data_IF_455009515242
#
_entry.id   IF_455009515242
#
_cell.length_a   1.000
_cell.length_b   1.000
_cell.length_c   1.000
_cell.angle_alpha   90.00
_cell.angle_beta   90.00
_cell.angle_gamma   90.00
#
_symmetry.space_group_name_H-M   'P 1'
#
loop_
_entity.id
_entity.type
_entity.pdbx_description
1 polymer ?
#
# COMPACT_ATOMS: atom_id res chain seq x y z
N UNK A 1 8.61 18.81 -18.12
CA UNK A 1 7.45 18.85 -17.27
C UNK A 1 6.33 19.76 -17.69
N UNK A 2 6.55 21.43 -17.33
CA UNK A 2 6.07 22.15 -17.95
C UNK A 2 4.32 21.70 -18.61
N UNK A 3 5.05 21.04 -20.01
CA UNK A 3 3.80 20.50 -20.67
C UNK A 3 3.04 20.06 -20.73
N UNK A 4 3.04 18.73 -19.57
CA UNK A 4 2.11 17.91 -18.94
C UNK A 4 0.90 18.61 -18.47
N UNK A 5 1.70 19.44 -17.44
CA UNK A 5 0.91 20.19 -16.47
C UNK A 5 -0.14 21.36 -17.54
N UNK A 6 0.70 22.07 -18.31
CA UNK A 6 -0.34 23.07 -19.21
C UNK A 6 -0.92 22.58 -20.61
N UNK A 7 -0.64 21.48 -20.91
CA UNK A 7 -1.41 20.57 -22.60
C UNK A 7 -2.26 19.96 -22.02
N UNK A 8 -2.26 18.73 -20.61
CA UNK A 8 -2.21 17.54 -20.70
C UNK A 8 -3.54 17.48 -19.97
N UNK A 9 -3.94 18.59 -18.90
CA UNK A 9 -4.72 18.73 -18.09
C UNK A 9 -4.74 17.36 -16.56
N UNK A 10 -3.60 17.21 -16.16
CA UNK A 10 -3.66 15.95 -15.27
C UNK A 10 -3.64 15.94 -14.23
N UNK A 11 -4.21 15.20 -14.01
CA UNK A 11 -4.86 14.83 -12.55
C UNK A 11 -3.64 14.78 -11.47
N UNK A 12 -4.17 15.14 -10.45
CA UNK A 12 -3.08 16.08 -9.51
C UNK A 12 -3.53 14.95 -8.10
N UNK A 13 -1.91 14.21 -8.14
CA UNK A 13 -1.65 13.16 -6.91
C UNK A 13 -1.17 13.63 -6.14
N UNK A 14 -1.41 13.23 -4.99
CA UNK A 14 -0.59 13.68 -3.61
C UNK A 14 -0.54 12.01 -2.88
N UNK A 15 1.09 11.99 -2.49
CA UNK A 15 1.60 10.34 -2.49
C UNK A 15 2.94 10.77 -1.99
N UNK A 16 3.76 10.07 -0.98
CA UNK A 16 4.94 9.96 -0.40
C UNK A 16 6.08 9.59 -1.84
N UNK A 17 6.31 10.34 -2.80
CA UNK A 17 7.21 9.80 -4.03
C UNK A 17 8.57 10.63 -4.19
N UNK A 18 9.50 10.12 -3.92
CA UNK A 18 11.40 11.03 -4.25
C UNK A 18 10.86 10.90 -5.58
N UNK A 19 11.70 11.78 -6.03
CA UNK A 19 12.03 12.26 -7.29
C UNK A 19 13.36 12.65 -7.51
N UNK A 20 14.21 12.64 -8.40
CA UNK A 20 15.70 12.76 -8.73
C UNK A 20 15.76 13.18 -10.46
N UNK A 21 15.76 14.38 -10.64
CA UNK A 21 16.11 14.70 -12.01
C UNK A 21 15.09 14.08 -13.06
N UNK A 22 13.61 14.54 -12.34
CA UNK A 22 12.90 13.96 -13.56
C UNK A 22 12.34 12.75 -13.70
N UNK A 23 12.87 11.83 -12.74
CA UNK A 23 12.84 10.42 -12.78
C UNK A 23 12.16 10.05 -11.09
N UNK A 24 11.65 9.11 -10.98
CA UNK A 24 10.89 8.61 -9.64
C UNK A 24 12.55 7.53 -9.40
N UNK A 25 12.15 7.63 -8.37
CA UNK A 25 13.27 7.15 -7.46
C UNK A 25 12.57 5.87 -6.42
N UNK A 26 12.79 4.69 -6.86
CA UNK A 26 12.14 3.48 -6.80
C UNK A 26 12.58 3.29 -5.07
N UNK A 27 11.94 4.47 -4.05
CA UNK A 27 12.08 4.12 -2.54
C UNK A 27 10.71 3.62 -1.68
N UNK A 28 9.88 3.26 -2.66
CA UNK A 28 9.01 2.66 -1.38
C UNK A 28 7.81 2.46 -2.72
N UNK A 29 8.09 1.20 -2.80
CA UNK A 29 7.18 0.21 -3.81
C UNK A 29 5.35 0.69 -3.57
N UNK A 30 5.06 0.62 -2.55
CA UNK A 30 3.92 1.19 -1.78
C UNK A 30 3.41 2.39 -2.31
N UNK A 31 4.35 3.18 -2.11
CA UNK A 31 3.58 4.76 -2.26
C UNK A 31 3.85 5.06 -4.03
N UNK A 32 4.97 4.21 -4.47
CA UNK A 32 5.32 4.24 -6.50
C UNK A 32 4.19 4.05 -7.08
N UNK A 33 3.28 2.53 -6.19
CA UNK A 33 2.54 2.12 -6.94
C UNK A 33 1.37 3.37 -7.59
N UNK A 34 0.81 3.98 -6.22
CA UNK A 34 0.34 5.32 -7.00
C UNK A 34 0.23 5.93 -8.26
N UNK A 35 1.56 5.99 -8.94
CA UNK A 35 1.77 6.29 -10.42
C UNK A 35 1.32 5.32 -11.42
N UNK A 36 1.90 4.00 -11.26
CA UNK A 36 1.81 3.11 -12.12
C UNK A 36 0.48 2.52 -12.25
N UNK A 37 -0.23 2.43 -11.68
CA UNK A 37 -1.59 1.62 -11.01
C UNK A 37 -2.84 3.06 -11.59
N UNK A 38 -2.75 3.87 -11.23
CA UNK A 38 -3.82 4.84 -11.25
C UNK A 38 -3.66 5.30 -12.90
N UNK A 39 -2.68 6.19 -13.56
CA UNK A 39 -2.61 6.37 -14.33
C UNK A 39 -3.45 5.51 -15.43
N UNK A 40 -2.39 3.87 -15.49
CA UNK A 40 -3.46 2.73 -16.23
C UNK A 40 -5.31 2.57 -15.75
N UNK A 41 -5.60 2.86 -14.35
CA UNK A 41 -6.43 2.25 -14.38
C UNK A 41 -7.60 3.56 -14.72
N UNK A 42 -7.44 5.10 -14.34
CA UNK A 42 -8.30 5.76 -15.31
C UNK A 42 -8.20 6.51 -16.54
N UNK A 43 -7.01 5.88 -17.04
CA UNK A 43 -6.84 5.86 -18.52
C UNK A 43 -6.29 7.85 -18.67
N UNK A 44 -5.65 8.08 -17.95
CA UNK A 44 -5.24 9.66 -17.67
C UNK A 44 -4.02 9.89 -17.29
N UNK A 45 -3.20 10.67 -17.69
CA UNK A 45 -2.09 11.28 -17.43
C UNK A 45 -2.41 11.80 -15.98
N UNK A 46 -1.13 11.56 -14.85
CA UNK A 46 -1.25 12.28 -13.82
C UNK A 46 0.08 13.18 -13.60
N UNK A 47 -0.03 14.26 -12.75
CA UNK A 47 0.62 14.94 -12.14
C UNK A 47 0.95 14.39 -10.83
N UNK A 48 1.70 14.93 -10.04
CA UNK A 48 2.30 15.21 -8.52
C UNK A 48 2.60 16.65 -8.54
N UNK A 49 1.43 16.79 -7.04
CA UNK A 49 1.27 17.82 -6.45
C UNK A 49 2.47 18.58 -5.75
N UNK A 50 3.75 18.22 -5.21
CA UNK A 50 4.86 18.37 -5.13
C UNK A 50 6.19 18.42 -6.11
N UNK A 51 6.08 17.69 -7.31
CA UNK A 51 6.85 18.00 -8.20
C UNK A 51 6.31 19.37 -9.06
N UNK A 52 5.44 20.02 -9.25
CA UNK A 52 5.26 21.41 -9.72
C UNK A 52 5.06 22.10 -9.49
N UNK A 53 5.62 23.48 -8.93
CA UNK A 53 5.66 24.74 -8.53
C UNK A 53 4.26 25.15 -8.95
N UNK A 54 3.64 24.98 -10.27
CA UNK A 54 1.88 25.43 -10.73
C UNK A 54 1.29 24.62 -10.36
N UNK A 55 1.17 22.92 -9.90
CA UNK A 55 0.42 22.09 -8.95
C UNK A 55 0.13 22.91 -7.81
N UNK A 56 1.31 22.90 -7.08
CA UNK A 56 1.50 23.27 -5.16
C UNK A 56 0.51 24.93 -5.64
N UNK A 57 0.52 25.85 -6.31
CA UNK A 57 -0.29 26.69 -6.54
C UNK A 57 -1.44 27.25 -7.09
N UNK A 58 -2.04 26.04 -7.65
CA UNK A 58 -3.01 25.75 -8.32
C UNK A 58 -4.46 25.96 -8.24
N UNK A 59 -4.15 25.74 -6.91
CA UNK A 59 -5.43 25.33 -5.98
C UNK A 59 -6.40 24.19 -6.74
N UNK A 60 -5.66 23.13 -7.09
CA UNK A 60 -6.63 22.28 -7.78
C UNK A 60 -7.04 20.87 -7.22
N UNK A 61 -7.65 20.26 -7.09
CA UNK A 61 -8.20 19.32 -6.59
C UNK A 61 -6.63 17.78 -6.54
N UNK A 62 -6.59 17.59 -5.98
CA UNK A 62 -5.68 16.43 -5.35
C UNK A 62 -6.40 15.60 -4.82
N UNK A 63 -5.53 14.57 -5.42
CA UNK A 63 -6.09 12.87 -4.88
C UNK A 63 -5.18 11.95 -3.99
N UNK A 64 -5.55 11.70 -3.11
CA UNK A 64 -5.13 10.44 -1.99
C UNK A 64 -5.76 9.62 -2.03
N UNK A 65 -4.88 8.62 -2.77
CA UNK A 65 -5.56 7.08 -3.25
C UNK A 65 -5.14 5.68 -2.22
N UNK A 66 -3.49 5.51 -2.69
CA UNK A 66 -2.47 4.47 -2.16
C UNK A 66 -1.58 5.30 -1.07
N UNK A 67 -1.72 4.54 0.51
CA UNK A 67 -0.93 4.60 1.48
C UNK A 67 -1.35 5.14 2.67
N UNK A 68 -0.19 5.45 3.68
CA UNK A 68 -0.79 5.56 4.91
C UNK A 68 -0.70 7.41 5.08
N UNK A 69 -0.95 8.27 3.87
CA UNK A 69 -0.60 9.41 3.48
C UNK A 69 -1.83 10.59 4.24
N UNK A 70 -3.04 9.84 4.30
CA UNK A 70 -4.33 10.62 4.69
C UNK A 70 -3.62 11.53 6.15
N UNK A 71 -3.47 11.70 6.69
CA UNK A 71 -2.33 12.57 8.58
C UNK A 71 -2.16 13.09 7.66
N UNK A 72 -1.05 13.18 6.52
CA UNK A 72 -0.01 14.22 6.17
C UNK A 72 0.25 14.85 5.10
N UNK A 73 -0.90 14.68 4.34
CA UNK A 73 -0.51 14.96 3.17
C UNK A 73 -2.23 15.98 2.20
N UNK A 74 -2.97 15.75 3.70
CA UNK A 74 -4.19 16.62 3.28
C UNK A 74 -4.43 17.94 3.52
N UNK A 75 -5.19 18.62 2.34
CA UNK A 75 -5.01 20.20 2.20
C UNK A 75 -6.79 19.99 1.93
N UNK A 76 -7.16 21.22 1.73
CA UNK A 76 -8.36 22.04 1.59
C UNK A 76 -9.29 20.99 0.09
N UNK A 77 -7.88 20.77 -0.60
CA UNK A 77 -8.20 20.61 -2.18
C UNK A 77 -8.51 18.86 -2.45
N UNK A 78 -8.31 18.16 -1.05
CA UNK A 78 -7.72 16.76 -1.25
C UNK A 78 -9.59 16.45 -1.41
N UNK A 79 -9.11 15.06 -2.39
CA UNK A 79 -10.14 14.21 -2.73
C UNK A 79 -9.67 12.62 -2.25
N UNK A 80 -10.09 12.14 -0.93
CA UNK A 80 -9.37 10.65 -0.56
C UNK A 80 -10.43 9.90 -1.23
N UNK A 81 -9.59 8.65 -1.68
CA UNK A 81 -10.21 7.55 -2.75
C UNK A 81 -9.17 6.46 -1.51
N UNK A 82 -9.76 5.70 -1.08
CA UNK A 82 -8.45 4.05 -0.45
C UNK A 82 -7.49 4.91 0.79
N UNK A 83 -7.11 6.00 0.60
CA UNK A 83 -5.81 6.18 1.71
C UNK A 83 -6.15 6.22 2.84
N UNK A 84 -5.61 5.96 3.79
CA UNK A 84 -5.42 5.84 5.19
C UNK A 84 -4.75 6.39 6.09
N UNK A 85 -4.65 6.78 7.50
CA UNK A 85 -3.96 6.93 8.43
C UNK A 85 -2.91 6.02 9.27
N UNK A 86 -1.50 6.59 9.20
CA UNK A 86 -0.90 6.13 9.92
C UNK A 86 -0.89 5.38 11.23
N UNK A 87 -1.76 6.09 11.93
CA UNK A 87 -1.83 6.22 13.43
C UNK A 87 -3.40 7.24 13.73
N UNK A 88 -4.01 7.12 14.77
CA UNK A 88 -5.12 7.85 14.92
C UNK A 88 -4.47 9.14 16.05
N UNK A 89 -2.76 9.39 16.57
CA UNK A 89 -2.56 10.34 17.17
C UNK A 89 -2.20 11.42 16.76
N UNK A 90 -2.86 12.23 15.31
CA UNK A 90 -2.99 13.09 14.37
C UNK A 90 -4.29 13.77 14.47
N UNK A 91 -4.41 15.16 14.73
CA UNK A 91 -4.69 15.89 14.45
C UNK A 91 -5.25 16.64 12.95
N UNK A 92 -6.28 16.69 12.14
CA UNK A 92 -6.11 17.19 10.68
C UNK A 92 -5.96 18.92 11.21
N UNK A 93 -4.68 19.32 10.16
CA UNK A 93 -4.44 20.14 9.77
C UNK A 93 -5.58 21.61 9.54
N UNK A 94 -6.32 20.54 8.46
CA UNK A 94 -7.40 21.29 7.93
C UNK A 94 -8.83 20.00 7.48
N UNK A 95 -9.76 20.04 6.94
CA UNK A 95 -10.62 19.75 6.17
C UNK A 95 -10.50 19.26 4.95
N UNK A 96 -10.48 17.97 4.52
CA UNK A 96 -10.21 17.68 2.89
C UNK A 96 -11.49 17.88 2.31
N UNK A 97 -11.77 18.24 1.20
CA UNK A 97 -12.41 18.73 0.54
C UNK A 97 -13.73 17.87 0.40
N UNK A 98 -13.48 16.20 0.16
CA UNK A 98 -14.18 15.35 0.26
C UNK A 98 -13.45 13.91 0.58
N UNK A 99 -14.63 13.10 1.38
CA UNK A 99 -13.77 11.65 1.08
C UNK A 99 -14.98 10.57 0.32
N UNK A 100 -14.30 9.90 -0.35
CA UNK A 100 -14.99 8.94 -1.29
C UNK A 100 -15.04 7.71 -0.84
N UNK A 101 -13.78 6.90 -0.23
CA UNK A 101 -13.88 5.63 0.14
C UNK A 101 -12.13 6.11 1.43
N UNK A 102 -11.94 5.15 2.12
CA UNK A 102 -10.58 4.91 2.94
C UNK A 102 -10.18 3.92 3.07
N UNK A 103 -8.91 3.48 3.62
CA UNK A 103 -8.74 1.80 3.85
C UNK A 103 -9.44 1.17 4.05
N UNK A 104 -9.95 1.55 5.55
CA UNK A 104 -10.74 0.66 6.55
C UNK A 104 -11.36 1.37 7.58
N UNK A 105 -11.92 0.52 8.52
CA UNK A 105 -13.30 1.57 9.44
C UNK A 105 -12.33 2.24 10.46
N UNK A 106 -11.02 2.12 10.71
CA UNK A 106 -10.45 3.00 11.95
C UNK A 106 -9.69 4.18 11.35
N UNK A 107 -9.63 4.11 9.91
CA UNK A 107 -9.04 5.71 9.52
C UNK A 107 -10.68 6.57 9.22
N UNK A 108 -12.29 5.89 8.91
CA UNK A 108 -12.84 6.07 8.74
C UNK A 108 -13.37 6.54 10.77
N UNK A 109 -13.28 5.76 11.47
CA UNK A 109 -13.64 6.49 12.53
C UNK A 109 -12.98 7.40 13.45
N UNK A 110 -11.59 7.65 12.79
CA UNK A 110 -10.30 8.59 13.10
C UNK A 110 -10.97 10.19 12.42
N UNK A 111 -11.39 9.67 11.09
CA UNK A 111 -11.84 11.08 10.19
C UNK A 111 -13.31 11.38 11.28
N UNK A 112 -14.00 10.83 11.24
CA UNK A 112 -15.49 10.97 12.61
C UNK A 112 -15.70 11.92 13.25
N UNK A 113 -14.63 11.35 14.34
CA UNK A 113 -13.78 11.77 15.51
C UNK A 113 -13.55 13.61 15.41
N UNK A 114 -13.42 13.76 14.31
CA UNK A 114 -12.29 14.94 13.48
C UNK A 114 -13.51 16.22 13.02
N UNK A 115 -14.95 15.32 12.98
CA UNK A 115 -16.23 16.00 12.39
C UNK A 115 -15.76 16.17 10.60
N UNK A 116 -15.57 14.93 10.02
CA UNK A 116 -14.86 14.95 8.58
C UNK A 116 -15.84 13.89 8.03
N UNK A 117 -16.71 14.41 7.30
CA UNK A 117 -17.77 13.28 6.71
C UNK A 117 -17.27 12.03 6.21
N UNK A 118 -17.62 10.76 6.57
CA UNK A 118 -16.99 9.72 5.76
C UNK A 118 -17.66 8.43 5.62
N UNK A 119 -18.29 8.15 4.45
CA UNK A 119 -18.87 7.22 3.55
C UNK A 119 -17.89 5.89 4.44
N UNK A 120 -19.25 4.76 4.38
CA UNK A 120 -18.85 3.13 4.87
C UNK A 120 -18.22 2.67 3.60
N UNK A 121 -17.07 3.10 2.86
CA UNK A 121 -16.42 2.70 1.86
C UNK A 121 -15.53 2.44 1.98
N UNK A 122 -14.66 1.25 1.92
CA UNK A 122 -13.88 0.74 2.26
C UNK A 122 -12.75 0.38 1.06
N UNK A 123 -11.25 0.27 0.96
CA UNK A 123 -10.47 -0.55 0.76
C UNK A 123 -9.10 -0.18 0.11
N UNK A 124 -8.32 -0.65 0.16
CA UNK A 124 -6.45 0.26 -0.31
C UNK A 124 -7.06 -0.59 -2.18
N UNK A 125 -6.46 0.92 -3.04
CA UNK A 125 -6.52 0.74 -4.44
C UNK A 125 -5.79 0.02 -5.40
N UNK A 126 -4.95 -0.64 -4.01
CA UNK A 126 -3.99 -1.67 -4.45
C UNK A 126 -4.39 -3.27 -4.54
N UNK A 127 -5.39 -3.48 -4.29
CA UNK A 127 -6.74 -4.62 -3.87
C UNK A 127 -6.72 -5.02 -5.50
N UNK A 128 -7.62 -3.61 -6.45
CA UNK A 128 -7.31 -3.64 -7.32
C UNK A 128 -6.64 -4.28 -8.57
N UNK A 129 -4.65 -4.08 -8.28
CA UNK A 129 -4.23 -5.02 -9.16
C UNK A 129 -4.33 -6.31 -10.07
N UNK A 130 -4.86 -7.12 -9.31
CA UNK A 130 -4.50 -8.28 -10.34
C UNK A 130 -5.98 -8.08 -11.33
N UNK A 131 -6.78 -7.00 -11.85
CA UNK A 131 -7.40 -6.76 -12.52
C UNK A 131 -6.31 -5.88 -13.80
N UNK A 132 -5.53 -5.29 -13.74
CA UNK A 132 -4.10 -4.61 -14.41
C UNK A 132 -3.70 -5.20 -14.77
N UNK A 133 -3.08 -6.61 -13.92
CA UNK A 133 -1.85 -7.19 -13.99
C UNK A 133 -2.01 -8.45 -13.88
N UNK A 134 -1.62 -9.28 -13.94
CA UNK A 134 -1.29 -10.98 -14.70
C UNK A 134 -0.07 -11.35 -14.46
N UNK A 135 0.40 -12.05 -13.38
CA UNK A 135 2.20 -12.22 -13.37
C UNK A 135 2.10 -13.91 -14.32
N UNK A 136 3.11 -13.72 -15.19
CA UNK A 136 3.66 -14.40 -15.36
C UNK A 136 3.79 -15.76 -15.18
N UNK A 137 3.95 -16.48 -13.87
CA UNK A 137 5.05 -17.01 -13.47
C UNK A 137 3.69 -17.84 -13.17
N UNK A 138 3.96 -19.61 -13.93
CA UNK A 138 3.00 -20.55 -13.81
C UNK A 138 3.26 -21.21 -12.67
N UNK A 139 4.45 -21.55 -12.03
CA UNK A 139 5.13 -22.46 -10.86
C UNK A 139 5.57 -21.60 -9.84
N UNK A 140 4.76 -21.71 -8.76
CA UNK A 140 5.83 -21.24 -6.88
C UNK A 140 6.84 -22.02 -7.45
N UNK A 141 8.19 -20.62 -7.26
CA UNK A 141 9.45 -21.19 -7.22
C UNK A 141 10.20 -21.12 -5.46
N UNK A 142 9.36 -20.50 -4.84
CA UNK A 142 9.45 -20.46 -3.51
C UNK A 142 8.97 -21.18 -2.13
N UNK A 143 9.01 -21.47 -0.75
CA UNK A 143 7.92 -21.66 0.01
C UNK A 143 7.64 -20.77 0.62
N UNK A 144 8.43 -19.93 0.80
CA UNK A 144 8.42 -18.85 1.79
C UNK A 144 8.67 -17.31 1.12
N UNK A 145 8.38 -16.31 0.71
CA UNK A 145 8.65 -14.84 0.62
C UNK A 145 8.52 -14.20 1.98
N UNK A 146 9.81 -13.56 1.79
CA UNK A 146 9.87 -12.88 3.39
C UNK A 146 9.93 -11.19 2.65
N UNK A 147 9.40 -10.28 2.91
CA UNK A 147 8.93 -8.85 2.58
C UNK A 147 9.48 -7.92 4.31
N UNK A 148 10.69 -7.82 4.36
CA UNK A 148 10.78 -6.76 5.60
C UNK A 148 10.54 -5.05 5.45
N UNK A 149 10.43 -4.90 5.70
CA UNK A 149 10.23 -2.86 5.90
C UNK A 149 11.51 -2.38 5.39
N UNK A 150 11.68 -1.56 4.73
CA UNK A 150 13.00 -1.00 4.32
C UNK A 150 14.04 -1.13 5.71
N UNK A 151 13.10 -0.47 6.45
CA UNK A 151 14.60 -0.07 8.51
C UNK A 151 15.18 -2.05 8.76
N UNK A 152 13.88 -2.91 8.24
CA UNK A 152 14.43 -4.14 8.67
C UNK A 152 15.50 -4.85 7.76
N UNK A 153 15.58 -4.72 6.41
CA UNK A 153 16.17 -5.65 5.51
C UNK A 153 17.43 -5.75 5.78
N UNK A 154 18.32 -5.12 6.44
CA UNK A 154 19.65 -5.55 7.06
C UNK A 154 19.41 -6.13 8.51
N UNK A 155 17.96 -6.51 9.08
CA UNK A 155 18.19 -6.81 10.55
C UNK A 155 18.88 -7.95 11.05
N UNK A 156 19.83 -7.83 11.74
CA UNK A 156 20.70 -9.49 12.27
C UNK A 156 20.05 -10.65 12.08
N UNK A 157 18.49 -10.57 12.45
CA UNK A 157 17.58 -11.55 12.93
C UNK A 157 17.11 -12.45 11.53
N UNK A 158 17.23 -11.44 10.11
CA UNK A 158 17.26 -12.00 9.30
C UNK A 158 18.39 -12.87 8.25
N UNK A 159 19.45 -12.84 8.89
CA UNK A 159 20.57 -13.41 8.59
C UNK A 159 20.57 -14.80 8.17
N UNK A 160 20.02 -15.48 9.34
CA UNK A 160 20.51 -17.35 8.91
C UNK A 160 18.96 -17.32 7.87
N UNK A 161 17.73 -16.33 7.58
CA UNK A 161 16.78 -17.13 7.10
C UNK A 161 16.90 -16.71 5.62
N UNK A 162 18.04 -15.70 5.63
CA UNK A 162 18.56 -15.36 4.27
C UNK A 162 19.35 -15.90 3.30
N UNK A 163 19.85 -17.36 4.03
CA UNK A 163 20.87 -18.79 3.83
C UNK A 163 20.21 -19.39 3.25
N UNK A 164 18.63 -19.95 3.36
CA UNK A 164 17.96 -20.30 2.98
C UNK A 164 17.64 -20.42 1.54
N UNK A 165 17.54 -21.25 0.59
CA UNK A 165 17.56 -21.61 -0.66
C UNK A 165 16.32 -21.61 -0.89
N UNK A 166 14.88 -22.16 -0.41
CA UNK A 166 13.68 -22.07 -0.28
C UNK A 166 12.73 -20.84 -0.20
N UNK A 167 14.03 -19.50 0.80
CA UNK A 167 13.11 -18.32 0.62
C UNK A 167 13.88 -17.17 -0.24
N UNK A 168 12.86 -16.86 -0.76
CA UNK A 168 13.16 -15.08 -1.30
C UNK A 168 13.07 -14.14 -0.09
N UNK A 169 13.76 -13.10 -0.30
CA UNK A 169 14.06 -11.83 0.41
C UNK A 169 13.63 -10.83 -0.94
N UNK A 170 11.83 -10.69 -0.54
CA UNK A 170 11.52 -9.36 -1.89
C UNK A 170 12.09 -7.70 -1.03
N UNK A 171 12.48 -7.10 -1.87
CA UNK A 171 12.54 -5.68 -1.27
C UNK A 171 11.70 -4.72 -2.27
N UNK A 172 11.19 -3.63 -1.16
CA UNK A 172 10.08 -2.78 -2.05
C UNK A 172 10.82 -1.72 -2.17
N UNK A 173 12.20 -1.52 -2.19
CA UNK A 173 13.52 -0.69 -2.57
C UNK A 173 13.92 -0.90 -3.39
N UNK A 174 14.59 0.05 -4.29
CA UNK A 174 15.94 -0.21 -5.29
C UNK A 174 14.81 -1.51 -6.23
N UNK A 175 13.68 -1.97 -6.58
CA UNK A 175 12.95 -2.29 -7.69
C UNK A 175 13.51 -1.79 -9.13
N UNK A 176 13.27 -3.02 -10.30
CA UNK A 176 13.69 -2.69 -11.51
C UNK A 176 12.27 -2.03 -11.89
N UNK A 177 11.43 -2.94 -11.87
CA UNK A 177 9.84 -2.14 -12.80
C UNK A 177 8.77 -3.16 -11.27
N UNK A 178 7.61 -2.13 -11.46
CA UNK A 178 6.70 -2.19 -10.76
C UNK A 178 6.00 -3.58 -10.56
N UNK A 179 5.99 -4.50 -11.57
CA UNK A 179 5.61 -5.75 -11.53
C UNK A 179 6.40 -6.80 -11.45
N UNK A 180 7.62 -6.47 -11.14
CA UNK A 180 8.65 -7.29 -10.21
C UNK A 180 8.37 -8.03 -9.10
N UNK A 181 7.54 -7.04 -8.37
CA UNK A 181 7.38 -7.28 -6.91
C UNK A 181 6.67 -8.15 -6.94
N UNK A 182 5.45 -7.87 -7.97
CA UNK A 182 4.09 -8.85 -7.98
C UNK A 182 4.71 -9.95 -8.40
N UNK A 183 5.50 -10.07 -9.18
CA UNK A 183 5.80 -11.71 -9.71
C UNK A 183 6.75 -12.25 -8.34
N UNK A 184 7.36 -11.73 -7.91
CA UNK A 184 8.35 -12.28 -6.40
C UNK A 184 7.00 -13.00 -5.63
N UNK A 185 6.20 -12.08 -5.40
CA UNK A 185 5.03 -12.33 -4.39
C UNK A 185 4.45 -13.65 -4.97
N UNK A 186 4.11 -13.61 -6.69
CA UNK A 186 3.22 -14.50 -6.98
C UNK A 186 3.85 -15.97 -7.01
N UNK A 187 5.25 -15.80 -7.00
CA UNK A 187 6.25 -16.75 -7.02
C UNK A 187 6.34 -17.91 -6.11
N UNK A 188 5.78 -17.09 -5.11
CA UNK A 188 6.03 -17.40 -3.08
C UNK A 188 4.34 -17.96 -2.92
N UNK A 189 5.05 -19.81 -2.13
CA UNK A 189 3.75 -20.31 -1.33
C UNK A 189 2.96 -20.03 -0.46
N UNK A 190 3.55 -18.83 0.33
CA UNK A 190 3.87 -18.14 1.14
C UNK A 190 4.63 -16.77 1.13
N UNK A 191 3.77 -15.68 2.24
CA UNK A 191 4.54 -14.47 2.22
C UNK A 191 4.73 -14.28 4.08
N UNK A 192 5.51 -13.52 4.41
CA UNK A 192 5.80 -12.90 5.54
C UNK A 192 6.26 -11.59 5.52
N UNK A 193 5.01 -10.97 5.80
CA UNK A 193 6.12 -9.20 5.15
C UNK A 193 5.66 -8.35 7.06
N UNK A 194 6.33 -7.52 7.23
CA UNK A 194 6.30 -6.50 7.96
C UNK A 194 6.25 -4.85 7.38
N UNK A 195 6.15 -5.46 6.09
CA UNK A 195 5.77 -4.01 5.36
C UNK A 195 3.96 -4.26 4.95
N UNK A 196 3.38 -3.46 5.25
CA UNK A 196 2.07 -3.41 4.97
C UNK A 196 1.03 -3.17 3.35
N UNK A 197 1.67 -3.01 2.31
CA UNK A 197 1.90 -3.22 1.01
C UNK A 197 2.29 -4.54 0.84
N UNK A 198 2.97 -4.72 1.11
CA UNK A 198 3.16 -6.61 1.29
C UNK A 198 2.62 -7.71 1.40
N UNK A 199 1.93 -7.44 2.25
CA UNK A 199 0.07 -8.14 2.51
C UNK A 199 -0.59 -7.64 2.14
N UNK A 200 -0.84 -6.06 1.59
CA UNK A 200 -1.93 -5.90 0.55
C UNK A 200 -2.38 -6.82 -0.55
N UNK A 201 -0.74 -6.55 -1.14
CA UNK A 201 -0.46 -7.26 -2.85
C UNK A 201 -0.54 -8.87 -2.45
N UNK A 202 -0.29 -9.51 -0.74
CA UNK A 202 -0.50 -11.10 -1.31
C UNK A 202 -1.45 -11.64 -0.89
N UNK A 203 -2.35 -10.26 0.00
CA UNK A 203 -4.25 -10.79 -0.26
C UNK A 203 -4.44 -10.45 -1.28
N UNK A 204 -4.12 -9.41 -2.74
CA UNK A 204 -4.96 -8.86 -3.38
C UNK A 204 -4.69 -10.23 -4.68
N UNK A 205 -3.15 -10.58 -4.40
CA UNK A 205 -3.08 -12.17 -5.56
C UNK A 205 -3.66 -13.40 -4.80
N UNK A 206 -4.52 -13.33 -3.39
CA UNK A 206 -4.58 -14.57 -3.03
C UNK A 206 -3.49 -15.43 -2.68
N UNK A 207 -2.02 -14.66 -2.45
CA UNK A 207 -1.30 -15.82 -1.31
C UNK A 207 -1.36 -15.31 -0.30
N UNK A 208 -1.45 -16.83 0.35
CA UNK A 208 -1.36 -16.78 1.88
C UNK A 208 -0.24 -16.22 2.87
N UNK A 209 -0.44 -15.08 3.65
CA UNK A 209 0.75 -14.70 4.36
C UNK A 209 0.37 -14.04 5.87
N UNK A 210 1.61 -13.97 6.21
CA UNK A 210 1.36 -13.40 7.86
C UNK A 210 2.24 -12.53 7.83
N UNK A 211 1.02 -11.57 8.63
CA UNK A 211 1.93 -10.30 9.84
C UNK A 211 3.10 -10.85 9.96
N UNK A 212 4.56 -10.09 9.94
CA UNK A 212 5.54 -10.10 10.54
C UNK A 212 5.99 -8.81 11.65
N UNK A 213 6.69 -9.50 12.43
CA UNK A 213 7.65 -8.19 13.12
C UNK A 213 8.73 -7.99 13.57
N UNK A 214 9.60 -7.21 12.85
CA UNK A 214 11.27 -7.98 12.86
C UNK A 214 11.80 -7.22 14.19
N UNK A 215 11.72 -5.50 13.89
CA UNK A 215 12.51 -4.55 15.23
C UNK A 215 11.70 -4.22 16.30
N UNK A 216 10.27 -4.16 16.38
CA UNK A 216 9.08 -3.70 16.78
C UNK A 216 9.49 -1.89 16.85
N UNK A 217 10.27 -1.74 15.58
CA UNK A 217 10.11 -0.10 15.17
C UNK A 217 8.90 0.15 13.83
N UNK A 218 8.16 0.07 14.46
CA UNK A 218 6.92 0.38 13.32
C UNK A 218 6.23 2.22 13.52
N UNK A 219 6.40 3.21 12.78
CA UNK A 219 5.90 4.19 12.85
C UNK A 219 4.54 4.33 12.75
N UNK A 220 3.78 4.83 14.13
CA UNK A 220 2.28 4.43 13.71
C UNK A 220 2.31 3.50 14.56
N UNK A 221 2.85 2.77 15.17
CA UNK A 221 2.75 1.21 15.44
C UNK A 221 1.70 0.55 14.43
N UNK A 222 0.69 -0.08 15.41
CA UNK A 222 0.18 -1.27 14.52
C UNK A 222 -1.53 -0.72 13.60
N UNK A 223 -1.90 0.39 14.09
CA UNK A 223 -2.78 0.66 13.74
C UNK A 223 -3.33 0.38 11.89
N UNK A 224 -2.35 1.22 11.29
CA UNK A 224 -2.39 0.91 9.64
C UNK A 224 -2.60 -0.43 9.30
N UNK A 225 -2.21 -1.69 9.87
CA UNK A 225 -2.41 -3.33 9.68
C UNK A 225 -3.74 -3.58 10.18
N UNK A 226 -4.27 -3.28 11.38
CA UNK A 226 -5.25 -3.56 11.67
C UNK A 226 -6.37 -2.87 11.35
N UNK A 227 -6.16 -1.51 10.57
CA UNK A 227 -7.33 -0.79 9.60
C UNK A 227 -7.50 -1.50 8.26
N UNK A 228 -6.61 -1.85 7.94
CA UNK A 228 -6.26 -2.86 6.42
C UNK A 228 -6.91 -4.26 6.70
N UNK A 229 -6.78 -4.92 8.05
CA UNK A 229 -7.40 -6.30 8.28
C UNK A 229 -8.78 -5.99 8.69
N UNK A 230 -9.40 -5.14 9.06
CA UNK A 230 -10.58 -4.95 9.41
C UNK A 230 -11.21 -4.95 7.85
N UNK A 231 -10.73 -3.83 6.98
CA UNK A 231 -11.48 -3.82 5.85
C UNK A 231 -11.77 -5.24 5.26
N UNK A 232 -11.11 -6.31 5.00
CA UNK A 232 -11.04 -7.84 4.76
C UNK A 232 -11.96 -8.54 5.72
N UNK A 233 -12.70 -7.73 6.61
CA UNK A 233 -14.01 -8.32 7.30
C UNK A 233 -13.57 -9.25 8.56
N UNK A 234 -11.84 -8.90 8.64
CA UNK A 234 -10.97 -10.04 9.63
C UNK A 234 -10.61 -9.33 10.50
N UNK A 235 -10.03 -8.76 11.32
CA UNK A 235 -8.71 -8.32 12.03
C UNK A 235 -7.80 -9.51 12.81
N UNK A 236 -6.59 -9.15 12.61
CA UNK A 236 -5.42 -10.37 12.94
C UNK A 236 -4.87 -9.46 14.48
N UNK A 237 -4.95 -10.25 15.21
CA UNK A 237 -4.86 -9.92 16.64
C UNK A 237 -3.23 -9.08 16.96
N UNK A 238 -2.57 -9.80 16.53
CA UNK A 238 -1.04 -9.48 16.36
C UNK A 238 0.20 -10.15 15.47
N UNK A 239 0.97 -9.28 15.13
CA UNK A 239 1.82 -9.94 14.92
C UNK A 239 2.45 -10.61 15.46
N UNK A 240 3.16 -11.74 14.36
CA UNK A 240 4.28 -12.29 14.35
C UNK A 240 5.72 -12.13 14.64
N UNK A 241 6.02 -12.11 16.04
CA UNK A 241 7.17 -11.48 16.21
C UNK A 241 8.36 -12.52 15.93
N UNK A 242 9.90 -11.66 15.48
CA UNK A 242 10.37 -12.90 14.79
C UNK A 242 11.45 -12.81 15.43
N UNK A 243 12.01 -13.82 16.17
CA UNK A 243 13.03 -13.98 16.70
C UNK A 243 13.88 -14.56 16.35
N UNK A 244 15.54 -14.52 16.57
CA UNK A 244 16.84 -14.77 16.48
C UNK A 244 17.07 -16.02 16.27
N UNK A 245 16.33 -17.10 16.79
CA UNK A 245 16.18 -18.67 17.07
C UNK A 245 15.69 -19.18 16.10
N UNK A 246 14.41 -18.49 15.36
CA UNK A 246 13.46 -18.94 14.76
C UNK A 246 13.72 -19.50 13.36
N UNK A 247 13.72 -20.37 12.83
CA UNK A 247 13.57 -21.11 11.31
C UNK A 247 12.60 -20.59 10.45
N UNK A 248 12.90 -21.15 9.14
CA UNK A 248 12.10 -20.87 8.06
C UNK A 248 10.72 -21.90 8.42
N UNK A 249 10.88 -23.14 8.86
CA UNK A 249 10.16 -23.99 9.25
C UNK A 249 8.85 -23.40 10.19
N UNK A 250 9.39 -22.37 11.33
CA UNK A 250 8.70 -22.13 12.49
C UNK A 250 7.52 -20.95 11.43
N UNK A 251 8.27 -20.48 10.68
CA UNK A 251 7.54 -19.57 10.01
C UNK A 251 6.34 -20.58 8.81
N UNK A 252 6.91 -21.12 8.57
CA UNK A 252 5.61 -21.76 7.66
C UNK A 252 4.58 -22.56 7.78
N UNK A 253 4.77 -23.72 9.36
CA UNK A 253 3.80 -23.86 10.38
C UNK A 253 3.27 -22.92 10.62
N UNK A 254 2.93 -21.61 10.71
CA UNK A 254 1.82 -20.97 10.80
C UNK A 254 0.90 -20.90 9.35
N UNK A 255 1.43 -21.54 8.02
CA UNK A 255 0.44 -20.96 6.93
C UNK A 255 -0.73 -21.83 7.60
N UNK A 256 -1.16 -22.73 8.53
CA UNK A 256 -2.27 -23.05 8.20
C UNK A 256 -3.16 -22.65 9.08
N UNK A 257 -2.47 -21.39 9.82
CA UNK A 257 -3.72 -20.79 10.82
C UNK A 257 -3.96 -19.35 9.82
N UNK A 258 -3.86 -19.31 8.42
CA UNK A 258 -3.93 -18.04 7.58
C UNK A 258 -5.41 -18.35 6.77
N UNK A 259 -6.26 -17.47 7.20
CA UNK A 259 -7.43 -16.89 6.94
C UNK A 259 -7.30 -15.85 5.55
N UNK A 260 -8.48 -16.01 4.78
CA UNK A 260 -8.42 -15.60 3.40
C UNK A 260 -8.96 -14.07 3.45
N UNK A 261 -8.82 -13.46 3.87
CA UNK A 261 -9.87 -11.80 3.92
C UNK A 261 -10.58 -11.68 2.85
N UNK A 262 -12.19 -11.10 2.80
CA UNK A 262 -12.73 -10.97 2.10
C UNK A 262 -13.34 -9.65 2.46
N UNK A 263 -13.16 -8.41 1.23
CA UNK A 263 -13.83 -7.54 0.75
C UNK A 263 -14.54 -7.13 -0.57
N UNK A 264 -15.93 -6.94 -0.45
CA UNK A 264 -16.44 -6.70 -1.78
C UNK A 264 -15.85 -4.85 -2.20
N UNK A 265 -15.00 -4.86 -3.35
CA UNK A 265 -14.61 -4.01 -4.05
C UNK A 265 -15.26 -3.18 -4.76
N UNK A 266 -16.83 -3.63 -5.26
CA UNK A 266 -17.87 -2.53 -6.05
C UNK A 266 -17.92 -1.62 -5.24
N UNK A 267 -17.95 -1.10 -4.10
CA UNK A 267 -18.42 0.16 -3.33
C UNK A 267 -17.60 0.94 -3.90
N UNK A 268 -15.89 0.22 -3.83
CA UNK A 268 -14.49 1.24 -3.60
C UNK A 268 -14.58 1.95 -5.69
N UNK A 269 -15.02 0.65 -6.13
CA UNK A 269 -15.01 1.03 -7.79
C UNK A 269 -15.73 2.15 -7.84
N UNK A 270 -17.34 1.86 -7.61
CA UNK A 270 -18.66 2.81 -7.68
C UNK A 270 -18.08 4.62 -7.40
N UNK A 271 -17.35 4.63 -6.55
CA UNK A 271 -17.04 5.91 -5.50
C UNK A 271 -15.53 6.66 -6.24
N UNK A 272 -14.88 5.69 -7.28
CA UNK A 272 -13.76 6.20 -7.94
C UNK A 272 -13.85 7.49 -8.43
N UNK A 273 -13.07 8.50 -8.47
CA UNK A 273 -13.12 9.77 -9.06
C UNK A 273 -12.87 9.88 -10.55
N UNK A 274 -12.79 8.86 -11.03
CA UNK A 274 -12.87 8.84 -12.58
C UNK A 274 -13.12 7.26 -12.87
N UNK A 275 -13.93 7.48 -13.90
CA UNK A 275 -14.31 5.61 -14.75
C UNK A 275 -13.07 4.91 -14.42
N UNK A 276 -12.98 3.71 -14.00
CA UNK A 276 -12.19 2.68 -14.25
C UNK A 276 -12.27 1.92 -15.46
N UNK A 277 -11.53 1.50 -15.99
CA UNK A 277 -11.39 0.82 -17.40
C UNK A 277 -11.08 -0.76 -16.51
N UNK A 278 -11.64 -1.93 -16.37
CA UNK A 278 -11.10 -2.90 -15.61
C UNK A 278 -11.22 -3.39 -17.16
#
# INVERSE_FOLDING_TARGET
>A
MAFIDVFCHPICINACLHYSYGRLMHRNWGDDINIYMLEKLWNRKLSYLYYSTLSMRSQKDNYLAIGSTLGMLTNEHTIVWGSGTIDDSRVLDCHPKKILAVRGPLTRQWLLKQGVDCPEVYGDPALLLPRLYTPSVQKKRYKLGIIPHYDDFNHPVLTRLKSDSNVLFIKMEGYDDWTSVIEQIASCDYIASSSLHGLIVAEAYGVPNLWLEISGKLLGGHFKFHDFFLSLGKDRKSPFLLHSDMTVDDILNTKNDYQKGFIDLQPLIQVSPFLIKL
#
